data_IF_384346963112
#
_entry.id   IF_384346963112
#
_cell.length_a   1.000
_cell.length_b   1.000
_cell.length_c   1.000
_cell.angle_alpha   90.00
_cell.angle_beta   90.00
_cell.angle_gamma   90.00
#
_symmetry.space_group_name_H-M   'P 1'
#
loop_
_entity.id
_entity.type
_entity.pdbx_description
1 polymer ?
#
# COMPACT_ATOMS: atom_id res chain seq x y z
N UNK A 1 -21.22 2.03 15.70
CA UNK A 1 -19.76 2.32 15.06
C UNK A 1 -19.27 1.37 14.29
N UNK A 2 -19.38 1.51 13.00
CA UNK A 2 -18.51 1.02 11.82
C UNK A 2 -17.52 0.03 11.97
N UNK A 3 -17.23 -1.27 12.10
CA UNK A 3 -16.20 -2.14 12.12
C UNK A 3 -15.47 -2.34 10.76
N UNK A 4 -14.69 -2.01 10.70
CA UNK A 4 -13.56 -1.86 9.26
C UNK A 4 -12.87 -0.94 8.94
N UNK A 5 -12.18 -0.51 8.03
CA UNK A 5 -11.31 0.22 7.59
C UNK A 5 -12.40 1.69 7.69
N UNK A 6 -11.57 2.43 9.01
CA UNK A 6 -12.40 3.56 9.99
C UNK A 6 -12.55 4.82 9.30
N UNK A 7 -12.03 5.11 8.54
CA UNK A 7 -12.66 6.13 7.21
C UNK A 7 -13.77 6.08 6.09
N UNK A 8 -14.17 4.75 6.12
CA UNK A 8 -15.23 4.31 5.03
C UNK A 8 -16.85 4.30 5.95
N UNK A 9 -17.28 4.79 4.88
CA UNK A 9 -18.75 4.55 5.35
C UNK A 9 -19.51 5.47 6.40
N UNK A 10 -18.64 6.31 7.13
CA UNK A 10 -19.02 7.62 8.02
C UNK A 10 -19.11 9.06 7.88
N UNK A 11 -20.18 9.15 7.24
CA UNK A 11 -20.45 10.53 6.73
C UNK A 11 -19.78 11.41 8.34
N UNK A 12 -18.29 12.23 7.96
CA UNK A 12 -18.27 13.05 9.04
C UNK A 12 -19.28 14.08 8.77
N UNK A 13 -19.62 15.12 9.28
CA UNK A 13 -20.19 16.41 10.03
C UNK A 13 -18.80 17.48 9.64
N UNK A 14 -19.83 18.86 9.33
CA UNK A 14 -18.90 19.43 9.10
C UNK A 14 -17.89 19.99 10.20
N UNK A 15 -16.45 19.80 10.11
CA UNK A 15 -15.51 20.03 11.54
C UNK A 15 -15.17 18.92 12.27
N UNK A 16 -15.67 17.76 12.13
CA UNK A 16 -15.28 16.27 12.55
C UNK A 16 -14.18 16.40 12.03
N UNK A 17 -13.32 15.71 13.27
CA UNK A 17 -12.12 15.26 12.68
C UNK A 17 -11.93 13.09 12.88
N UNK A 18 -11.46 12.20 12.03
CA UNK A 18 -11.53 11.05 12.57
C UNK A 18 -10.00 10.66 12.11
N UNK A 19 -9.14 9.89 13.16
CA UNK A 19 -7.84 9.55 12.69
C UNK A 19 -7.85 7.88 12.82
N UNK A 20 -7.57 7.12 11.59
CA UNK A 20 -7.73 5.70 11.28
C UNK A 20 -6.57 5.19 11.17
N UNK A 21 -5.95 3.97 11.57
CA UNK A 21 -4.65 3.64 11.56
C UNK A 21 -4.97 1.95 10.84
N UNK A 22 -4.36 1.71 9.48
CA UNK A 22 -4.68 0.17 9.17
C UNK A 22 -2.89 -0.21 9.19
N UNK A 23 -3.05 -1.44 9.56
CA UNK A 23 -1.92 -2.76 9.48
C UNK A 23 -1.75 -3.79 9.02
N UNK A 24 -1.14 -3.97 8.73
CA UNK A 24 -0.79 -5.35 7.29
C UNK A 24 0.63 -5.52 8.24
N UNK A 25 0.34 -7.48 8.32
CA UNK A 25 1.65 -7.63 8.83
C UNK A 25 1.60 -9.11 8.17
N UNK A 26 3.06 -9.61 7.41
CA UNK A 26 2.81 -10.63 6.21
C UNK A 26 4.28 -11.07 7.08
N UNK A 27 4.44 -12.50 6.99
CA UNK A 27 5.23 -13.79 6.85
C UNK A 27 5.57 -14.51 5.66
N UNK A 28 6.19 -14.33 4.73
CA UNK A 28 6.51 -15.29 4.03
C UNK A 28 7.27 -16.12 3.74
N UNK A 29 7.61 -17.37 3.67
CA UNK A 29 8.82 -17.79 3.39
C UNK A 29 8.88 -18.36 1.49
N UNK A 30 10.35 -18.52 1.33
CA UNK A 30 10.51 -18.40 0.12
C UNK A 30 11.34 -19.40 -0.66
N UNK A 31 11.42 -19.69 -1.25
CA UNK A 31 12.75 -20.35 -1.96
C UNK A 31 12.43 -20.34 -3.85
N UNK A 32 13.81 -20.22 -4.33
CA UNK A 32 13.66 -20.89 -5.80
C UNK A 32 15.43 -21.55 -6.18
N UNK A 33 14.95 -22.36 -7.06
CA UNK A 33 16.09 -23.70 -7.67
C UNK A 33 17.09 -22.28 -7.90
N UNK A 34 18.83 -23.12 -8.25
CA UNK A 34 19.31 -22.37 -9.38
C UNK A 34 19.15 -21.79 -10.27
N UNK A 35 19.44 -20.70 -10.64
CA UNK A 35 18.97 -19.94 -12.05
C UNK A 35 19.99 -20.38 -12.92
N UNK A 36 19.46 -20.79 -13.88
CA UNK A 36 20.17 -21.45 -15.10
C UNK A 36 21.44 -20.23 -15.55
N UNK A 37 22.05 -20.38 -15.83
CA UNK A 37 23.71 -19.29 -16.61
C UNK A 37 23.83 -18.17 -15.07
N UNK A 38 23.54 -18.23 -13.86
CA UNK A 38 23.92 -17.73 -13.03
C UNK A 38 25.27 -17.80 -12.30
N UNK A 39 26.00 -16.78 -11.68
CA UNK A 39 27.26 -17.15 -10.95
C UNK A 39 27.08 -17.94 -9.64
N UNK A 40 25.69 -17.68 -9.17
CA UNK A 40 25.36 -18.83 -8.06
C UNK A 40 24.92 -19.41 -8.41
N UNK A 41 25.77 -20.56 -7.82
CA UNK A 41 25.39 -22.31 -8.02
C UNK A 41 24.43 -22.66 -7.02
N UNK A 42 23.82 -21.95 -6.74
CA UNK A 42 23.04 -22.48 -4.93
C UNK A 42 22.01 -22.17 -5.43
N UNK A 43 20.52 -22.75 -4.38
CA UNK A 43 19.38 -23.02 -4.27
C UNK A 43 19.76 -21.25 -3.40
N UNK A 44 18.30 -20.52 -3.29
CA UNK A 44 18.21 -19.30 -2.57
C UNK A 44 17.12 -19.91 -1.51
N UNK A 45 17.20 -19.62 -0.45
CA UNK A 45 16.09 -19.82 0.48
C UNK A 45 15.66 -18.34 1.37
N UNK A 46 14.95 -18.06 2.17
CA UNK A 46 14.53 -16.91 2.66
C UNK A 46 13.05 -16.77 3.39
N UNK A 47 13.22 -16.22 4.32
CA UNK A 47 11.79 -15.38 4.89
C UNK A 47 11.79 -14.13 4.35
N UNK A 48 10.38 -13.45 4.71
CA UNK A 48 10.13 -11.79 4.65
C UNK A 48 9.43 -11.43 5.39
N UNK A 49 10.05 -10.99 6.49
CA UNK A 49 8.88 -10.43 7.27
C UNK A 49 8.24 -9.08 6.81
N UNK A 50 7.02 -8.29 6.50
CA UNK A 50 6.50 -7.08 5.99
C UNK A 50 5.15 -6.74 7.39
N UNK A 51 5.54 -5.61 7.33
CA UNK A 51 4.35 -4.44 8.33
C UNK A 51 4.21 -3.24 7.41
N UNK A 52 3.39 -2.96 6.87
CA UNK A 52 2.73 -1.95 6.44
C UNK A 52 1.57 -1.58 7.33
N UNK A 53 1.94 0.25 7.90
CA UNK A 53 1.05 0.92 8.86
C UNK A 53 0.43 2.13 7.85
N UNK A 54 -0.70 2.49 7.49
CA UNK A 54 -1.18 2.82 7.07
C UNK A 54 -2.03 4.24 7.71
N UNK A 55 -1.44 5.16 9.10
CA UNK A 55 -2.02 6.25 9.29
C UNK A 55 -2.93 7.18 8.31
N UNK A 56 -4.13 7.54 9.00
CA UNK A 56 -4.92 8.65 8.09
C UNK A 56 -5.65 9.36 8.49
N UNK A 57 -6.03 10.34 8.44
CA UNK A 57 -6.92 11.61 9.13
C UNK A 57 -7.82 11.82 7.66
N UNK A 58 -9.24 11.92 8.21
CA UNK A 58 -10.29 12.87 7.65
C UNK A 58 -10.83 13.92 8.16
N UNK A 59 -11.12 14.61 7.49
CA UNK A 59 -11.70 16.14 8.16
C UNK A 59 -13.36 15.99 6.99
N UNK A 60 -14.58 16.34 7.89
CA UNK A 60 -15.63 16.65 7.22
C UNK A 60 -15.78 18.18 6.93
N UNK A 61 -15.80 18.68 5.64
CA UNK A 61 -15.49 19.79 5.16
C UNK A 61 -16.88 20.75 5.39
N UNK A 62 -18.10 19.40 5.43
CA UNK A 62 -19.16 20.37 5.14
C UNK A 62 -20.08 18.92 5.64
N UNK A 63 -21.41 18.46 5.48
CA UNK A 63 -22.01 17.22 5.85
C UNK A 63 -21.81 16.77 4.46
N UNK A 64 -21.49 16.85 3.55
CA UNK A 64 -21.35 16.12 2.15
C UNK A 64 -20.23 15.73 1.69
N UNK A 65 -19.37 16.93 2.37
CA UNK A 65 -18.06 16.64 1.77
C UNK A 65 -17.22 16.36 2.83
N UNK A 66 -16.15 15.32 2.22
CA UNK A 66 -14.95 14.87 3.22
C UNK A 66 -13.81 15.16 2.83
N UNK A 67 -12.71 15.27 3.32
CA UNK A 67 -11.02 15.22 2.21
C UNK A 67 -10.46 14.12 3.59
N UNK A 68 -9.36 13.48 3.39
CA UNK A 68 -8.69 12.47 3.72
C UNK A 68 -7.31 12.35 3.24
N UNK A 69 -6.08 12.19 4.20
CA UNK A 69 -5.07 12.19 4.00
C UNK A 69 -4.48 10.64 4.68
N UNK A 70 -3.52 9.63 4.01
CA UNK A 70 -3.32 8.63 4.65
C UNK A 70 -1.67 8.93 4.04
N UNK A 71 -0.90 8.13 4.69
CA UNK A 71 0.26 7.88 4.27
C UNK A 71 1.17 6.49 4.63
N UNK A 72 1.66 5.96 3.74
CA UNK A 72 2.27 4.61 4.06
C UNK A 72 3.40 4.79 4.64
N UNK A 73 2.95 3.35 5.72
CA UNK A 73 5.00 3.50 6.60
C UNK A 73 5.38 1.75 6.42
N UNK A 74 6.32 1.76 5.70
CA UNK A 74 6.42 -0.03 5.43
C UNK A 74 7.72 -0.06 6.19
N UNK A 75 7.92 -1.39 7.12
CA UNK A 75 9.14 -1.80 7.26
C UNK A 75 9.35 -3.44 6.70
N UNK A 76 10.02 -3.66 5.99
CA UNK A 76 10.32 -5.06 5.29
C UNK A 76 11.51 -5.43 6.12
N UNK A 77 11.63 -6.53 6.20
CA UNK A 77 12.78 -7.26 6.75
C UNK A 77 12.86 -8.86 6.16
N UNK A 78 13.96 -8.67 5.38
CA UNK A 78 14.39 -10.26 4.91
C UNK A 78 15.63 -11.20 5.59
N UNK A 79 15.25 -12.51 5.48
CA UNK A 79 16.17 -13.51 6.65
C UNK A 79 16.59 -14.38 5.54
N UNK A 80 18.06 -14.85 5.26
CA UNK A 80 18.43 -15.38 4.53
C UNK A 80 18.33 -16.44 5.36
N UNK A 81 18.28 -18.10 4.89
CA UNK A 81 18.62 -19.64 5.37
C UNK A 81 20.01 -19.96 5.28
N UNK A 82 20.77 -19.97 5.99
CA UNK A 82 22.13 -20.31 6.37
C UNK A 82 23.35 -19.30 6.00
N UNK A 83 24.75 -19.73 5.70
CA UNK A 83 25.28 -18.78 5.59
C UNK A 83 25.67 -18.52 3.89
N UNK A 84 24.90 -19.16 3.14
CA UNK A 84 24.60 -18.87 1.83
C UNK A 84 23.95 -17.93 1.21
N UNK A 85 23.99 -16.30 0.59
CA UNK A 85 23.04 -15.67 0.36
C UNK A 85 23.75 -14.79 -0.63
N UNK A 86 22.93 -14.74 -1.65
CA UNK A 86 22.91 -14.05 -2.88
C UNK A 86 23.45 -12.33 -3.06
N UNK A 87 24.23 -12.29 -3.48
CA UNK A 87 24.65 -11.08 -3.98
C UNK A 87 24.08 -10.27 -4.42
N UNK A 88 23.18 -10.74 -5.69
CA UNK A 88 22.00 -10.00 -6.38
C UNK A 88 20.95 -9.32 -5.27
N UNK A 89 20.68 -10.09 -4.41
CA UNK A 89 19.43 -9.92 -3.23
C UNK A 89 20.00 -8.28 -2.29
N UNK A 90 20.82 -8.12 -2.70
CA UNK A 90 21.37 -7.23 -1.29
C UNK A 90 22.08 -5.72 -1.81
N UNK A 91 21.35 -4.59 -1.22
CA UNK A 91 22.29 -3.39 -1.61
C UNK A 91 22.48 -2.74 0.02
N UNK A 92 22.38 -3.28 1.02
CA UNK A 92 22.66 -2.95 2.23
C UNK A 92 23.79 -3.31 2.85
N UNK A 93 24.78 -4.38 2.55
CA UNK A 93 25.74 -4.65 3.22
C UNK A 93 25.33 -5.84 4.33
N UNK A 94 24.05 -6.03 4.58
CA UNK A 94 23.46 -6.85 5.43
C UNK A 94 23.59 -7.93 4.87
N UNK A 95 24.41 -9.16 6.12
CA UNK A 95 24.50 -10.71 5.12
C UNK A 95 22.85 -11.24 5.85
N UNK A 96 22.50 -11.04 7.04
CA UNK A 96 21.29 -11.91 7.36
C UNK A 96 19.67 -10.89 7.63
N UNK A 97 19.97 -9.80 7.08
CA UNK A 97 18.87 -9.06 6.52
C UNK A 97 19.10 -7.94 5.50
N UNK A 98 17.74 -7.52 5.70
CA UNK A 98 17.53 -6.29 4.68
C UNK A 98 16.52 -5.65 4.97
N UNK A 99 16.61 -4.37 5.31
CA UNK A 99 16.19 -3.43 5.64
C UNK A 99 15.67 -2.24 4.51
N UNK A 100 14.42 -2.05 4.30
CA UNK A 100 13.90 -1.48 3.55
C UNK A 100 14.55 -0.73 2.45
N UNK A 101 14.03 -0.59 1.15
CA UNK A 101 14.79 0.38 0.06
C UNK A 101 15.10 1.46 0.19
N UNK A 102 16.21 1.96 -0.17
CA UNK A 102 16.64 3.34 -0.27
C UNK A 102 15.67 4.79 -0.19
N UNK A 103 15.39 5.52 0.43
CA UNK A 103 14.26 6.45 0.34
C UNK A 103 13.65 6.32 1.69
N UNK A 104 14.07 5.15 2.72
CA UNK A 104 13.60 5.42 4.50
C UNK A 104 12.21 4.62 4.38
N UNK A 105 11.38 4.44 4.97
CA UNK A 105 10.12 4.06 6.10
C UNK A 105 8.90 4.56 5.41
N UNK A 106 9.17 5.35 4.56
CA UNK A 106 7.77 6.20 3.67
C UNK A 106 7.38 5.98 2.52
N UNK A 107 6.38 4.91 2.16
CA UNK A 107 5.90 4.67 1.11
C UNK A 107 4.69 5.92 0.62
N UNK A 108 4.27 5.55 0.17
CA UNK A 108 3.04 6.71 -0.83
C UNK A 108 2.53 7.21 -0.05
N UNK A 109 1.70 8.75 -0.11
CA UNK A 109 0.46 9.34 0.57
C UNK A 109 -0.35 9.71 -0.58
N UNK A 110 -1.33 9.63 0.13
CA UNK A 110 -2.87 9.50 -0.82
C UNK A 110 -3.65 10.51 -0.42
N UNK A 111 -3.84 11.52 -1.12
CA UNK A 111 -5.08 12.86 -0.93
C UNK A 111 -6.53 12.51 -1.35
N UNK A 112 -7.38 12.11 -0.41
CA UNK A 112 -9.01 12.26 -1.28
C UNK A 112 -9.99 13.12 -0.94
N UNK A 113 -11.07 13.26 -1.78
CA UNK A 113 -11.87 13.72 -1.74
C UNK A 113 -13.17 12.62 -1.77
N UNK A 114 -14.44 13.06 -0.52
CA UNK A 114 -15.45 12.10 -0.98
C UNK A 114 -16.29 13.15 -1.04
N UNK A 115 -17.69 12.63 -1.59
CA UNK A 115 -19.14 13.24 -1.08
C UNK A 115 -19.92 12.55 -1.32
N UNK A 116 -20.95 12.85 -0.52
CA UNK A 116 -21.96 11.98 0.02
C UNK A 116 -23.08 11.90 -1.12
N UNK A 117 -23.57 11.28 -1.95
CA UNK A 117 -23.94 11.55 -3.28
C UNK A 117 -25.38 11.21 -2.29
N UNK A 118 -25.74 10.08 -1.78
CA UNK A 118 -27.28 9.42 -1.13
C UNK A 118 -27.05 9.32 0.40
N UNK A 119 -28.09 9.74 1.04
CA UNK A 119 -28.19 9.49 2.32
C UNK A 119 -29.51 9.71 2.62
N UNK A 120 -30.02 8.74 3.44
CA UNK A 120 -31.56 8.30 2.90
C UNK A 120 -32.02 9.03 4.62
N UNK A 121 -30.95 9.26 5.57
CA UNK A 121 -31.80 9.85 6.95
C UNK A 121 -30.98 9.48 8.02
N UNK A 122 -31.89 9.46 9.33
CA UNK A 122 -31.24 9.32 10.85
C UNK A 122 -31.55 7.80 10.76
N UNK A 123 -32.43 6.86 10.49
CA UNK A 123 -32.77 5.49 10.94
C UNK A 123 -31.80 4.72 9.72
N UNK A 124 -32.39 3.51 9.02
CA UNK A 124 -32.22 2.64 8.50
C UNK A 124 -32.38 3.14 7.06
N UNK A 125 -31.28 2.69 6.05
CA UNK A 125 -31.38 3.51 4.65
C UNK A 125 -29.74 3.18 4.41
N UNK A 126 -29.67 3.62 3.20
CA UNK A 126 -29.04 3.82 2.02
C UNK A 126 -27.88 4.90 2.25
N UNK A 127 -26.39 4.24 2.26
CA UNK A 127 -25.30 5.68 1.91
C UNK A 127 -24.88 5.31 0.65
N UNK A 128 -24.06 6.33 -0.16
CA UNK A 128 -23.63 6.25 -1.52
C UNK A 128 -22.31 7.64 -1.29
N UNK A 129 -20.88 6.90 -1.34
CA UNK A 129 -20.08 8.59 -1.29
C UNK A 129 -19.50 7.90 -2.91
N UNK A 130 -19.14 8.97 -3.65
CA UNK A 130 -18.06 9.33 -4.49
C UNK A 130 -17.11 9.75 -4.19
N UNK A 131 -15.58 9.01 -4.36
CA UNK A 131 -14.39 9.71 -4.33
C UNK A 131 -13.33 9.80 -5.28
N UNK A 132 -12.78 11.36 -5.36
CA UNK A 132 -11.40 11.21 -6.37
C UNK A 132 -10.27 11.31 -5.45
N UNK A 133 -9.10 11.33 -5.63
CA UNK A 133 -7.85 11.76 -5.15
C UNK A 133 -6.58 11.60 -6.19
N UNK A 134 -5.65 11.54 -5.19
CA UNK A 134 -4.36 11.61 -5.97
C UNK A 134 -3.45 10.68 -5.11
N UNK A 135 -2.63 9.91 -5.46
CA UNK A 135 -1.53 9.16 -4.95
C UNK A 135 -0.18 9.58 -5.50
N UNK A 136 0.59 9.93 -4.36
CA UNK A 136 1.90 10.73 -4.61
C UNK A 136 2.63 9.89 -3.88
N UNK A 137 3.94 9.15 -4.93
CA UNK A 137 4.92 8.91 -4.90
C UNK A 137 5.62 9.10 -3.82
N UNK A 138 6.26 8.09 -3.28
CA UNK A 138 7.52 8.05 -2.20
C UNK A 138 8.97 7.97 -2.90
N UNK A 139 10.02 8.12 -2.28
CA UNK A 139 11.42 8.04 -2.92
C UNK A 139 11.82 6.49 -2.42
N UNK A 140 11.23 6.04 -1.42
CA UNK A 140 11.38 4.39 -1.37
C UNK A 140 10.46 3.29 -2.86
N UNK A 141 11.80 3.56 -3.38
CA UNK A 141 11.15 3.02 -5.13
C UNK A 141 12.23 1.73 -5.09
N UNK A 142 11.76 0.89 -6.32
CA UNK A 142 13.15 -0.17 -6.64
C UNK A 142 13.61 0.68 -7.42
N UNK A 143 14.98 0.24 -7.39
CA UNK A 143 16.50 0.58 -7.39
C UNK A 143 17.16 -0.19 -8.78
N UNK A 144 16.30 -1.20 -9.19
CA UNK A 144 16.93 -1.10 -10.38
C UNK A 144 16.06 -2.61 -11.00
N UNK A 145 15.70 -2.71 -12.24
CA UNK A 145 15.01 -3.39 -12.88
C UNK A 145 14.53 -4.90 -12.40
N UNK A 146 13.04 -5.01 -11.67
CA UNK A 146 13.07 -6.43 -11.07
C UNK A 146 12.65 -7.43 -12.51
N UNK A 147 12.87 -7.16 -13.35
CA UNK A 147 12.58 -8.27 -14.92
C UNK A 147 13.77 -8.43 -15.62
N UNK A 148 15.04 -7.88 -14.99
CA UNK A 148 16.84 -8.29 -15.41
C UNK A 148 16.12 -7.91 -17.43
N UNK A 149 15.59 -7.18 -17.74
CA UNK A 149 15.59 -7.10 -18.81
C UNK A 149 16.36 -6.69 -19.84
N UNK A 150 17.39 -5.86 -19.29
CA UNK A 150 17.96 -5.26 -20.37
C UNK A 150 19.93 -5.61 -19.86
N UNK A 151 20.22 -6.41 -18.60
CA UNK A 151 21.45 -6.40 -18.25
C UNK A 151 21.34 -7.66 -17.35
N UNK A 152 21.33 -9.01 -18.40
CA UNK A 152 21.48 -10.22 -17.16
C UNK A 152 23.03 -10.39 -17.34
N UNK A 153 23.54 -10.10 -17.35
CA UNK A 153 25.36 -10.21 -17.43
C UNK A 153 25.72 -9.00 -16.51
N UNK A 154 25.35 -8.26 -15.84
CA UNK A 154 25.72 -7.41 -14.48
C UNK A 154 24.76 -7.72 -13.67
N UNK A 155 25.32 -8.34 -12.51
CA UNK A 155 24.84 -8.46 -10.99
C UNK A 155 24.56 -7.18 -10.55
N UNK A 156 23.51 -6.38 -11.05
CA UNK A 156 23.02 -5.72 -10.43
C UNK A 156 22.31 -5.67 -9.05
N UNK A 157 22.92 -5.37 -8.26
CA UNK A 157 21.85 -5.60 -7.03
C UNK A 157 20.38 -4.80 -6.55
N UNK A 158 19.30 -5.97 -6.93
CA UNK A 158 18.06 -5.55 -7.03
C UNK A 158 17.72 -6.15 -5.63
N UNK A 159 16.41 -4.60 -5.60
CA UNK A 159 15.68 -4.79 -4.53
C UNK A 159 14.04 -5.34 -5.34
N UNK A 160 13.62 -6.51 -4.16
CA UNK A 160 12.15 -7.07 -4.68
C UNK A 160 11.32 -6.18 -3.84
N UNK A 161 11.54 -5.34 -3.22
CA UNK A 161 10.52 -4.83 -2.39
C UNK A 161 10.68 -3.17 -2.17
N UNK A 162 9.56 -2.77 -2.47
CA UNK A 162 9.46 -1.26 -2.70
C UNK A 162 8.07 -0.85 -1.60
N UNK A 163 8.41 0.70 -0.99
CA UNK A 163 6.50 0.74 -0.62
C UNK A 163 5.88 1.88 -1.82
N UNK A 164 6.44 1.91 -2.62
CA UNK A 164 6.04 2.61 -3.58
C UNK A 164 6.48 2.47 -5.08
N UNK A 165 5.40 2.21 -5.68
CA UNK A 165 5.50 2.13 -7.58
C UNK A 165 6.72 3.70 -8.07
N UNK A 166 6.76 4.31 -7.53
CA UNK A 166 7.50 5.33 -8.24
C UNK A 166 6.54 6.76 -9.22
N UNK A 167 5.19 6.42 -9.21
CA UNK A 167 4.34 6.86 -10.02
C UNK A 167 3.53 7.28 -9.13
N UNK A 168 3.53 8.62 -10.13
CA UNK A 168 1.56 9.30 -9.57
C UNK A 168 0.23 8.93 -10.35
N UNK A 169 -0.95 8.90 -9.12
CA UNK A 169 -1.68 7.98 -9.64
C UNK A 169 -3.09 8.78 -9.10
N UNK A 170 -3.94 8.64 -10.52
CA UNK A 170 -5.38 9.38 -9.97
C UNK A 170 -5.81 7.82 -9.16
N UNK A 171 -6.60 8.29 -8.47
CA UNK A 171 -7.64 7.13 -7.69
C UNK A 171 -9.22 8.29 -7.65
N UNK A 172 -9.70 6.97 -7.92
CA UNK A 172 -11.33 6.42 -8.05
C UNK A 172 -11.78 5.94 -6.96
N UNK A 173 -12.92 6.48 -6.43
CA UNK A 173 -13.68 5.46 -5.32
C UNK A 173 -14.77 5.69 -5.40
N UNK A 174 -15.81 4.78 -4.99
CA UNK A 174 -17.12 4.29 -4.68
C UNK A 174 -17.48 3.35 -4.02
N UNK A 175 -18.64 4.19 -2.69
CA UNK A 175 -18.73 3.47 -1.55
C UNK A 175 -19.82 3.37 -1.85
N UNK A 176 -20.71 2.10 -1.48
CA UNK A 176 -22.10 1.51 -0.62
C UNK A 176 -22.23 1.26 0.65
N UNK A 177 -23.24 1.54 1.33
CA UNK A 177 -23.33 1.15 3.06
C UNK A 177 -25.09 1.46 2.79
N UNK A 178 -25.90 0.13 3.70
CA UNK A 178 -26.80 -0.06 4.24
C UNK A 178 -26.70 0.34 5.53
N UNK A 179 -27.32 1.04 5.97
CA UNK A 179 -27.47 1.04 7.82
C UNK A 179 -28.56 -0.02 8.06
N UNK A 180 -28.89 -0.53 8.92
CA UNK A 180 -30.07 -1.54 9.08
C UNK A 180 -30.28 -1.10 10.59
N UNK A 181 -31.76 -1.77 11.27
CA UNK A 181 -32.10 -1.38 12.74
C UNK A 181 -32.01 -2.44 13.68
N UNK A 182 -31.21 -3.37 13.00
CA UNK A 182 -30.47 -4.44 13.70
C UNK A 182 -28.77 -4.75 13.09
N UNK A 183 -28.40 -5.75 14.18
CA UNK A 183 -26.81 -6.64 13.51
C UNK A 183 -27.05 -7.13 12.63
N UNK A 184 -25.68 -7.18 11.92
CA UNK A 184 -24.80 -5.39 12.15
C UNK A 184 -25.41 -4.56 11.43
N UNK A 185 -25.65 -3.62 12.11
CA UNK A 185 -26.16 -2.20 11.75
C UNK A 185 -25.43 -1.52 10.06
N UNK A 186 -24.33 -1.67 10.32
CA UNK A 186 -24.42 -1.30 8.85
C UNK A 186 -23.51 -2.84 8.12
N UNK A 187 -24.10 -2.85 6.58
CA UNK A 187 -23.33 -3.76 5.23
C UNK A 187 -22.92 -2.98 4.13
N UNK A 188 -22.13 -3.55 3.90
CA UNK A 188 -21.32 -2.55 2.40
C UNK A 188 -20.36 -2.81 1.94
N UNK A 189 -19.60 -1.84 1.10
CA UNK A 189 -18.53 -2.06 0.56
C UNK A 189 -17.94 -0.84 -0.04
N UNK A 190 -16.19 -0.64 -0.18
CA UNK A 190 -16.09 0.40 -1.01
C UNK A 190 -15.16 -0.19 -2.45
N UNK A 191 -15.19 0.38 -3.33
CA UNK A 191 -14.49 -0.04 -4.67
C UNK A 191 -13.47 1.03 -4.74
N UNK A 192 -11.92 0.64 -5.29
CA UNK A 192 -11.60 1.68 -5.80
C UNK A 192 -10.15 1.47 -6.72
N UNK A 193 -10.25 2.12 -7.87
CA UNK A 193 -9.47 1.98 -8.81
C UNK A 193 -8.55 3.25 -8.89
N UNK A 194 -6.90 2.89 -8.98
CA UNK A 194 -5.97 3.55 -8.87
C UNK A 194 -5.19 3.24 -10.36
N UNK A 195 -5.20 4.41 -11.67
CA UNK A 195 -4.37 4.39 -12.70
C UNK A 195 -3.04 5.14 -12.55
N UNK A 196 -2.27 4.86 -12.97
CA UNK A 196 -0.75 6.08 -12.83
C UNK A 196 -0.93 6.94 -14.17
N UNK A 197 -0.37 7.74 -13.98
CA UNK A 197 -0.35 9.11 -15.06
C UNK A 197 1.07 9.18 -15.72
N UNK A 198 1.97 8.83 -15.18
CA UNK A 198 2.89 8.60 -15.54
C UNK A 198 3.96 6.98 -15.50
N UNK A 199 4.99 7.09 -15.84
CA UNK A 199 5.49 5.83 -15.88
C UNK A 199 6.84 6.27 -14.88
N UNK A 200 6.68 5.00 -14.11
CA UNK A 200 7.98 5.36 -13.65
C UNK A 200 9.52 4.46 -14.11
N UNK A 201 10.51 4.90 -13.33
CA UNK A 201 12.24 5.11 -14.15
C UNK A 201 12.33 3.66 -14.78
N UNK A 202 11.53 2.46 -14.64
CA UNK A 202 11.75 1.35 -15.64
C UNK A 202 9.98 1.04 -16.22
N UNK A 203 9.73 2.17 -16.56
CA UNK A 203 8.65 1.72 -17.48
C UNK A 203 7.15 1.31 -17.06
N UNK A 204 6.87 0.89 -15.73
CA UNK A 204 5.74 0.25 -15.32
C UNK A 204 4.54 1.54 -14.75
#
# INVERSE_FOLDING_TARGET
MPVGNSDRGIGLWAGQIMFGFDNSNEYIDWWHDVLPDSLENFEHKGAMASSILTPSVTIGLSNYINISLSQVIGYRHMFWDKDEYSIHHRTEGSNNNFINAVGGLLGDRKVMIRYLITNTGKGSGTRVFVGGGVSLPSKNTLTSDPFFLDNRDEIDEHRHFSVSDGCYKLVGELQFYLKRDYDPVFVGGAFQVQTPIDENKYGY
#
